data_IF_449202109423
#
_entry.id   IF_449202109423
#
_cell.length_a   1.000
_cell.length_b   1.000
_cell.length_c   1.000
_cell.angle_alpha   90.00
_cell.angle_beta   90.00
_cell.angle_gamma   90.00
#
_symmetry.space_group_name_H-M   'P 1'
#
loop_
_entity.id
_entity.type
_entity.pdbx_description
1 polymer ?
#
# COMPACT_ATOMS: atom_id res chain seq x y z
N UNK A 1 0.06 18.41 -16.62
CA UNK A 1 -1.17 17.92 -15.37
C UNK A 1 -1.10 16.84 -14.98
N UNK A 2 -0.27 16.09 -14.11
CA UNK A 2 -0.13 15.03 -13.16
C UNK A 2 -1.63 13.96 -13.91
N UNK A 3 -2.06 12.83 -14.51
CA UNK A 3 -3.00 12.49 -14.67
C UNK A 3 -3.43 12.16 -13.47
N UNK A 4 -5.00 12.58 -12.85
CA UNK A 4 -5.95 12.46 -12.25
C UNK A 4 -6.62 10.90 -12.14
N UNK A 5 -6.42 10.45 -11.17
CA UNK A 5 -7.06 8.69 -11.04
C UNK A 5 -8.50 8.86 -11.63
N UNK A 6 -8.80 8.19 -12.40
CA UNK A 6 -10.18 8.32 -13.00
C UNK A 6 -11.23 7.81 -11.85
N UNK A 7 -12.40 8.05 -11.71
CA UNK A 7 -13.30 7.32 -10.76
C UNK A 7 -13.78 5.53 -11.20
N UNK A 8 -13.39 5.50 -12.41
CA UNK A 8 -13.27 4.43 -12.81
C UNK A 8 -12.26 3.36 -12.37
N UNK A 9 -11.15 3.84 -12.11
CA UNK A 9 -9.88 2.96 -11.91
C UNK A 9 -9.78 3.07 -10.36
N UNK A 10 -10.58 3.76 -9.60
CA UNK A 10 -10.77 3.86 -8.12
C UNK A 10 -11.50 2.58 -7.81
N UNK A 11 -12.49 2.38 -8.74
CA UNK A 11 -13.93 1.52 -8.14
C UNK A 11 -13.39 -0.26 -8.64
N UNK A 12 -12.02 -0.09 -9.75
CA UNK A 12 -11.75 -0.66 -10.13
C UNK A 12 -10.47 -2.03 -8.71
N UNK A 13 -9.74 -0.63 -8.45
CA UNK A 13 -8.60 -0.57 -7.18
C UNK A 13 -9.41 -1.27 -6.07
N UNK A 14 -10.38 -0.39 -6.17
CA UNK A 14 -10.95 -0.69 -4.61
C UNK A 14 -11.15 -2.34 -4.32
N UNK A 15 -12.48 -2.56 -5.70
CA UNK A 15 -13.11 -3.74 -5.51
C UNK A 15 -11.53 -4.63 -5.91
N UNK A 16 -10.38 -4.45 -6.02
CA UNK A 16 -9.30 -5.66 -6.46
C UNK A 16 -8.58 -5.69 -4.60
N UNK A 17 -8.56 -4.60 -4.29
CA UNK A 17 -8.19 -4.36 -2.78
C UNK A 17 -8.59 -5.24 -1.43
N UNK A 18 -10.15 -5.40 -1.53
CA UNK A 18 -11.02 -6.09 -0.81
C UNK A 18 -10.95 -7.48 -1.44
N UNK A 19 -11.03 -7.68 -2.37
CA UNK A 19 -10.38 -9.45 -3.20
C UNK A 19 -8.95 -9.52 -2.18
N UNK A 20 -8.26 -8.94 -2.71
CA UNK A 20 -6.86 -9.05 -1.90
C UNK A 20 -7.07 -9.36 -1.10
N UNK A 21 -7.43 -8.38 0.30
CA UNK A 21 -7.97 -8.53 2.01
C UNK A 21 -8.60 -9.77 2.14
N UNK A 22 -9.52 -10.08 1.35
CA UNK A 22 -10.47 -11.21 1.63
C UNK A 22 -9.39 -12.39 1.87
N UNK A 23 -8.97 -12.23 0.39
CA UNK A 23 -8.08 -13.72 0.26
C UNK A 23 -6.54 -13.82 1.34
N UNK A 24 -6.41 -13.24 2.35
CA UNK A 24 -5.36 -12.64 3.13
C UNK A 24 -5.30 -14.24 3.82
N UNK A 25 -3.66 -14.99 3.92
CA UNK A 25 -3.90 -16.08 4.79
C UNK A 25 -4.02 -15.41 6.49
N UNK A 26 -4.38 -16.44 7.36
CA UNK A 26 -5.03 -16.27 8.64
C UNK A 26 -3.71 -15.39 9.38
N UNK A 27 -2.56 -15.31 9.11
CA UNK A 27 -1.34 -14.53 9.86
C UNK A 27 -1.63 -13.18 9.60
N UNK A 28 -1.39 -12.82 8.25
CA UNK A 28 -1.84 -11.46 8.06
C UNK A 28 -2.92 -11.09 8.42
N UNK A 29 -4.05 -11.23 8.35
CA UNK A 29 -5.35 -10.26 8.81
C UNK A 29 -5.08 -10.72 10.09
N UNK A 30 -4.35 -11.13 11.32
CA UNK A 30 -4.13 -10.53 12.60
C UNK A 30 -3.49 -9.24 12.58
N UNK A 31 -2.72 -9.04 11.60
CA UNK A 31 -1.81 -7.70 11.68
C UNK A 31 -2.63 -6.76 11.00
N UNK A 32 -3.26 -6.96 10.07
CA UNK A 32 -4.10 -6.00 9.05
C UNK A 32 -5.18 -5.46 10.32
N UNK A 33 -5.69 -6.02 11.31
CA UNK A 33 -6.46 -5.90 12.47
C UNK A 33 -5.79 -4.87 13.64
N UNK A 34 -4.62 -4.88 13.25
CA UNK A 34 -3.84 -3.95 14.16
C UNK A 34 -3.42 -2.68 13.20
N UNK A 35 -3.53 -2.44 12.36
CA UNK A 35 -3.24 -1.24 11.25
C UNK A 35 -4.55 -0.29 10.49
N UNK A 36 -4.49 0.84 10.04
CA UNK A 36 -5.33 1.59 9.83
C UNK A 36 -4.71 1.34 8.04
N UNK A 37 -5.78 0.37 7.34
CA UNK A 37 -4.84 0.74 5.82
C UNK A 37 -5.93 1.76 4.92
N UNK A 38 -4.73 2.79 4.58
CA UNK A 38 -5.16 4.30 3.71
C UNK A 38 -5.61 3.99 2.25
N UNK A 39 -6.38 4.40 1.92
CA UNK A 39 -5.90 4.29 -0.07
C UNK A 39 -6.01 6.02 -0.17
N UNK A 40 -5.28 6.60 -1.17
CA UNK A 40 -4.85 7.37 -1.51
C UNK A 40 -4.48 7.35 -2.94
N UNK A 41 -4.80 8.65 -3.52
CA UNK A 41 -4.59 8.60 -4.80
C UNK A 41 -3.12 8.68 -5.48
N UNK A 42 -2.41 9.35 -4.31
CA UNK A 42 -0.99 10.05 -4.74
C UNK A 42 -0.53 10.26 -3.17
N UNK A 43 0.96 10.23 -3.57
CA UNK A 43 1.70 10.78 -2.13
C UNK A 43 1.39 11.95 -1.44
N UNK A 44 0.52 12.60 -0.58
CA UNK A 44 0.88 13.74 -0.34
C UNK A 44 1.96 15.05 -0.11
N UNK A 45 1.66 15.91 -1.14
CA UNK A 45 3.05 16.96 -0.79
C UNK A 45 3.39 17.41 0.62
N UNK A 46 3.21 17.10 1.76
CA UNK A 46 3.76 17.23 3.34
C UNK A 46 4.14 15.70 3.37
N UNK A 47 3.76 14.52 3.19
CA UNK A 47 4.55 13.56 3.00
C UNK A 47 5.47 13.66 2.25
N UNK A 48 5.59 14.13 0.84
CA UNK A 48 6.77 13.98 0.24
C UNK A 48 7.74 15.09 0.41
N UNK A 49 7.63 16.20 1.27
CA UNK A 49 8.36 17.06 1.44
C UNK A 49 9.04 16.62 2.56
N UNK A 50 8.46 15.75 3.88
CA UNK A 50 8.93 15.37 4.56
C UNK A 50 9.87 14.38 4.78
N UNK A 51 9.63 13.16 3.39
CA UNK A 51 10.47 12.84 3.23
C UNK A 51 11.45 13.12 1.90
N UNK A 52 11.42 14.17 1.84
CA UNK A 52 12.87 14.43 0.98
C UNK A 52 12.18 14.27 -0.20
N UNK A 53 11.69 13.50 -0.32
CA UNK A 53 11.45 13.32 -2.20
C UNK A 53 10.70 13.97 -3.12
N UNK A 54 11.53 14.21 -4.63
CA UNK A 54 10.97 14.86 -5.85
C UNK A 54 9.63 14.19 -6.05
N UNK A 55 9.47 15.01 -6.90
CA UNK A 55 8.10 14.85 -7.19
C UNK A 55 7.54 13.30 -8.37
N UNK A 56 9.02 13.01 -8.99
CA UNK A 56 8.96 11.91 -9.94
C UNK A 56 8.85 10.47 -8.99
N UNK A 57 9.55 11.18 -7.10
CA UNK A 57 9.79 9.60 -6.94
C UNK A 57 8.25 9.58 -5.98
N UNK A 58 8.05 10.81 -5.63
CA UNK A 58 6.61 10.56 -5.14
C UNK A 58 5.77 9.77 -5.69
N UNK A 59 5.57 10.02 -7.24
CA UNK A 59 4.80 9.94 -7.89
C UNK A 59 4.89 8.13 -8.52
N UNK A 60 6.53 7.81 -7.90
CA UNK A 60 6.47 6.14 -8.32
C UNK A 60 6.69 5.53 -6.76
N UNK A 61 6.30 5.82 -5.91
CA UNK A 61 5.94 5.41 -4.14
C UNK A 61 4.47 4.38 -4.29
N UNK A 62 4.35 3.29 -4.34
CA UNK A 62 3.57 2.37 -3.86
C UNK A 62 2.74 2.46 -2.78
N UNK A 63 3.55 2.13 -1.31
CA UNK A 63 3.19 2.04 -0.40
C UNK A 63 3.53 2.66 0.47
N UNK A 64 3.24 3.01 1.59
CA UNK A 64 4.11 3.81 2.80
C UNK A 64 3.39 3.16 4.44
N UNK A 65 4.76 2.38 4.86
CA UNK A 65 3.69 2.55 5.97
C UNK A 65 3.90 3.70 7.10
N UNK A 66 3.42 4.25 7.43
CA UNK A 66 3.24 5.55 8.77
C UNK A 66 3.26 5.20 10.28
N UNK A 67 3.91 5.62 11.28
CA UNK A 67 3.68 5.33 12.69
C UNK A 67 4.74 4.43 13.66
N UNK A 68 4.69 4.84 14.56
CA UNK A 68 5.57 4.10 15.74
C UNK A 68 5.34 2.81 15.49
N UNK A 69 6.28 2.12 15.61
CA UNK A 69 6.13 0.25 15.58
C UNK A 69 5.73 0.07 17.29
N UNK A 70 4.90 -1.02 17.21
CA UNK A 70 4.50 -1.45 18.38
C UNK A 70 5.69 -1.64 19.27
N UNK A 71 6.41 -2.06 18.91
CA UNK A 71 7.72 -2.61 19.73
C UNK A 71 8.99 -1.17 20.18
N UNK A 72 7.88 -0.08 20.09
CA UNK A 72 8.71 1.04 19.99
C UNK A 72 7.76 2.39 21.00
N UNK A 73 6.78 1.84 20.97
CA UNK A 73 5.23 2.57 21.87
C UNK A 73 5.69 3.03 23.27
N UNK A 74 5.95 4.04 23.71
CA UNK A 74 6.19 4.56 25.26
C UNK A 74 4.63 4.76 26.03
N UNK A 75 4.39 4.17 27.16
CA UNK A 75 2.91 4.05 27.66
C UNK A 75 3.00 6.08 27.99
N UNK A 76 3.50 6.70 27.88
CA UNK A 76 3.44 8.32 27.71
C UNK A 76 3.48 8.69 26.68
N UNK A 77 3.18 8.58 25.70
CA UNK A 77 2.31 8.87 24.27
C UNK A 77 1.56 9.18 24.32
N UNK A 78 0.66 10.53 23.88
CA UNK A 78 -0.96 10.50 23.88
C UNK A 78 -1.57 10.03 22.72
N UNK A 79 -2.43 9.26 23.31
CA UNK A 79 -2.64 7.91 22.24
C UNK A 79 -2.56 7.97 20.73
N UNK A 80 -1.80 6.89 20.97
CA UNK A 80 -0.78 7.25 19.68
C UNK A 80 -2.11 6.81 18.50
N UNK A 81 -2.10 7.58 17.26
CA UNK A 81 -2.61 6.59 16.01
C UNK A 81 -2.34 5.44 15.73
N UNK A 82 -3.07 4.40 15.38
CA UNK A 82 -2.54 3.08 15.02
C UNK A 82 -1.91 3.60 14.41
N UNK A 83 -0.71 2.80 13.71
CA UNK A 83 -0.30 2.85 12.22
C UNK A 83 -0.65 2.64 11.28
N UNK A 84 -0.38 3.31 10.67
CA UNK A 84 -0.68 2.99 9.04
C UNK A 84 -0.18 2.80 7.94
N UNK A 85 -1.04 1.56 7.17
CA UNK A 85 -0.20 1.50 5.75
C UNK A 85 -1.39 2.08 4.86
N UNK A 86 -0.32 3.25 4.05
CA UNK A 86 -1.25 3.82 2.72
C UNK A 86 -0.82 2.92 1.32
N UNK A 87 -1.45 2.87 0.86
CA UNK A 87 -1.49 2.29 -0.52
C UNK A 87 -1.83 3.72 -1.35
N UNK A 88 -0.91 3.99 -2.15
CA UNK A 88 -1.06 5.41 -3.58
C UNK A 88 -1.76 4.51 -5.20
N UNK A 89 -2.66 4.31 -5.11
CA UNK A 89 -3.31 4.40 -6.64
C UNK A 89 -2.12 4.69 -8.09
N UNK A 90 -1.98 5.99 -7.80
CA UNK A 90 -1.53 6.41 -9.13
C UNK A 90 0.16 5.49 -9.06
N UNK A 91 0.68 5.25 -8.46
CA UNK A 91 2.00 4.31 -8.10
C UNK A 91 1.60 2.73 -8.75
N UNK A 92 0.67 2.05 -8.06
CA UNK A 92 0.53 1.02 -8.60
C UNK A 92 -0.72 0.63 -9.79
N UNK A 93 -1.33 1.62 -10.48
CA UNK A 93 -1.62 1.43 -11.61
C UNK A 93 -0.58 1.83 -12.36
N UNK A 94 -0.09 2.69 -12.11
CA UNK A 94 1.92 2.81 -13.40
C UNK A 94 2.61 1.58 -13.14
N UNK A 95 2.88 1.08 -12.00
CA UNK A 95 3.28 0.24 -11.99
C UNK A 95 2.84 -1.27 -12.91
N UNK A 96 1.78 -1.54 -12.20
CA UNK A 96 0.91 -2.39 -13.13
C UNK A 96 1.26 -2.40 -14.69
N UNK A 97 1.21 -1.01 -15.05
CA UNK A 97 1.10 -0.59 -16.67
C UNK A 97 -0.60 -0.48 -16.53
N UNK A 98 -0.94 -0.34 -16.03
CA UNK A 98 -2.96 -0.16 -16.25
C UNK A 98 -3.09 0.86 -17.11
N UNK A 99 -3.78 0.86 -17.94
CA UNK A 99 -4.79 2.06 -18.53
C UNK A 99 -6.15 1.80 -18.60
N UNK A 100 -7.04 2.33 -19.04
CA UNK A 100 -8.86 2.22 -19.16
C UNK A 100 -9.02 1.23 -20.43
N UNK A 101 -7.32 1.87 -20.82
CA UNK A 101 -7.91 0.93 -23.05
C UNK A 101 -7.70 -0.11 -22.84
N UNK A 102 -6.98 -0.90 -21.88
CA UNK A 102 -6.52 -1.99 -21.48
C UNK A 102 -7.05 -2.41 -20.03
N UNK A 103 -8.03 -2.20 -19.99
CA UNK A 103 -9.01 -2.78 -18.83
C UNK A 103 -9.37 -4.85 -18.81
N UNK A 104 -8.82 -5.26 -18.61
CA UNK A 104 -9.42 -6.77 -19.17
C UNK A 104 -8.73 -7.75 -17.98
N UNK A 105 -8.91 -8.92 -17.89
CA UNK A 105 -8.38 -9.79 -17.15
C UNK A 105 -7.14 -10.13 -16.74
N UNK A 106 -6.41 -10.08 -17.62
CA UNK A 106 -4.79 -10.48 -17.19
C UNK A 106 -4.19 -8.88 -16.66
N UNK A 107 -4.31 -7.82 -16.82
CA UNK A 107 -3.89 -6.61 -16.53
C UNK A 107 -4.87 -6.04 -15.13
N UNK A 108 -6.02 -6.91 -15.05
CA UNK A 108 -6.72 -6.49 -13.34
C UNK A 108 -5.61 -7.69 -12.72
N UNK A 109 -5.70 -8.57 -13.20
CA UNK A 109 -4.81 -9.94 -11.90
C UNK A 109 -3.10 -9.21 -12.11
N UNK A 110 -2.34 -8.39 -12.88
CA UNK A 110 -1.34 -7.84 -12.52
C UNK A 110 -1.67 -6.50 -11.59
N UNK A 111 -2.67 -6.32 -11.70
CA UNK A 111 -2.57 -5.00 -10.89
C UNK A 111 -2.95 -5.37 -9.50
N UNK A 112 -3.90 -6.18 -9.22
CA UNK A 112 -4.10 -7.25 -8.09
C UNK A 112 -3.05 -7.63 -7.05
N UNK A 113 -2.45 -8.74 -8.19
CA UNK A 113 -0.79 -8.92 -7.50
C UNK A 113 -0.01 -7.99 -7.15
N UNK A 114 -0.01 -6.68 -7.79
CA UNK A 114 0.78 -5.49 -7.44
C UNK A 114 0.32 -5.15 -6.14
N UNK A 115 -0.90 -4.95 -5.95
CA UNK A 115 -1.69 -4.31 -4.24
C UNK A 115 -1.52 -5.28 -3.54
N UNK A 116 -1.22 -6.70 -3.56
CA UNK A 116 -1.49 -7.73 -2.17
C UNK A 116 0.22 -7.77 -1.93
N UNK A 117 1.66 -7.84 -3.00
CA UNK A 117 2.79 -7.45 -3.17
C UNK A 117 2.93 -6.34 -1.93
N UNK A 118 2.60 -4.72 -2.43
CA UNK A 118 2.90 -4.02 -1.41
C UNK A 118 2.32 -3.94 -0.69
N UNK A 119 0.70 -4.21 -0.53
CA UNK A 119 0.11 -4.60 0.99
C UNK A 119 0.95 -4.95 2.28
N UNK A 120 1.13 -6.42 1.65
CA UNK A 120 2.21 -7.61 1.96
C UNK A 120 3.28 -7.04 2.51
N UNK A 121 3.92 -6.28 1.69
CA UNK A 121 5.83 -5.41 2.24
C UNK A 121 5.92 -4.62 3.29
N UNK A 122 4.29 -4.05 3.30
CA UNK A 122 4.13 -3.00 4.13
C UNK A 122 3.73 -3.37 5.52
N UNK A 123 3.09 -4.61 5.64
CA UNK A 123 2.74 -4.86 6.90
C UNK A 123 3.29 -6.25 7.52
N UNK A 124 4.67 -7.00 6.84
CA UNK A 124 5.72 -7.45 7.23
C UNK A 124 6.31 -6.17 7.56
N UNK A 125 6.68 -5.43 7.03
CA UNK A 125 7.15 -4.47 7.67
C UNK A 125 6.87 -4.17 8.93
N UNK A 126 5.86 -3.89 9.16
CA UNK A 126 5.26 -3.27 10.73
C UNK A 126 5.20 -4.49 11.67
N UNK A 127 4.81 -5.81 11.11
CA UNK A 127 5.13 -7.03 11.92
C UNK A 127 6.85 -7.08 12.24
N UNK A 128 7.79 -6.59 12.12
CA UNK A 128 9.37 -6.47 12.18
C UNK A 128 9.66 -7.42 10.89
N UNK A 129 8.90 -7.75 9.60
CA UNK A 129 9.98 -8.93 8.95
C UNK A 129 10.38 -8.28 8.29
N UNK A 130 11.73 -8.73 7.73
CA UNK A 130 13.26 -7.89 6.76
C UNK A 130 12.48 -8.58 5.26
N UNK A 131 13.35 -7.78 4.64
CA UNK A 131 13.51 -8.03 2.80
C UNK A 131 13.51 -9.86 2.59
N UNK A 132 14.45 -10.38 3.35
CA UNK A 132 14.66 -12.21 3.58
C UNK A 132 13.47 -12.62 3.60
N UNK A 133 12.67 -12.28 5.00
CA UNK A 133 11.70 -13.01 5.44
C UNK A 133 10.53 -12.67 4.45
N UNK A 134 10.54 -11.42 3.70
CA UNK A 134 9.40 -11.41 2.82
C UNK A 134 9.13 -11.88 1.30
N UNK A 135 10.49 -12.14 1.02
CA UNK A 135 11.32 -13.19 -0.15
C UNK A 135 11.32 -14.50 0.01
N UNK A 136 11.34 -15.22 1.26
CA UNK A 136 10.94 -16.63 1.52
C UNK A 136 9.35 -16.66 1.54
N UNK A 137 8.31 -15.74 2.13
CA UNK A 137 7.08 -15.77 1.78
C UNK A 137 6.30 -15.45 0.51
N UNK A 138 7.27 -15.01 0.13
CA UNK A 138 6.89 -15.16 -1.62
C UNK A 138 5.95 -13.75 -2.27
N UNK A 139 6.37 -12.71 -1.80
CA UNK A 139 6.02 -11.10 -1.04
C UNK A 139 7.03 -10.37 -1.28
N UNK A 140 8.32 -10.40 -2.18
CA UNK A 140 9.68 -9.89 -2.18
C UNK A 140 9.30 -8.63 -3.63
#
# INVERSE_FOLDING_TARGET
>A
MPATVHPRERDVFDGLLEEEIEALPAPWTAWLEEVAVIVEDRVPPAIAEDMGLTADEAEGLLGLHTGVPLTERSVEDPASLPPEVRLFRAGLLAHAGWSRRRDSPATRARLAEQIRVTLLHELGHHAGLDEDDLDEAGYG
#
